data_IF_223080564627
#
_entry.id   IF_223080564627
#
_cell.length_a   1.000
_cell.length_b   1.000
_cell.length_c   1.000
_cell.angle_alpha   90.00
_cell.angle_beta   90.00
_cell.angle_gamma   90.00
#
_symmetry.space_group_name_H-M   'P 1'
#
loop_
_entity.id
_entity.type
_entity.pdbx_description
1 polymer ?
#
# COMPACT_ATOMS: atom_id res chain seq x y z
N UNK A 1 17.78 10.58 1.08
CA UNK A 1 17.78 9.90 -0.48
C UNK A 1 16.51 8.64 0.34
N UNK A 2 14.92 8.89 0.39
CA UNK A 2 14.56 9.93 -1.31
C UNK A 2 12.97 9.99 -0.37
N UNK A 3 12.20 10.76 0.07
CA UNK A 3 10.93 11.02 -0.35
C UNK A 3 10.97 11.54 -1.53
N UNK A 4 11.50 12.07 -2.33
CA UNK A 4 10.91 12.79 -3.36
C UNK A 4 9.97 11.75 -4.42
N UNK A 5 9.21 10.42 -4.35
CA UNK A 5 8.84 9.38 -4.58
C UNK A 5 7.71 9.17 -4.67
N UNK A 6 7.05 10.01 -3.56
CA UNK A 6 5.24 10.72 -3.80
C UNK A 6 5.09 12.10 -3.86
N UNK A 7 5.56 12.64 -4.77
CA UNK A 7 5.28 13.60 -5.86
C UNK A 7 4.37 14.28 -6.28
N UNK A 8 4.14 12.54 -6.81
CA UNK A 8 2.77 12.50 -8.03
C UNK A 8 1.48 11.30 -6.87
N UNK A 9 0.50 12.07 -6.98
CA UNK A 9 -0.34 11.22 -6.14
C UNK A 9 -1.21 10.23 -7.10
N UNK A 10 -1.17 10.09 -8.24
CA UNK A 10 -2.31 9.31 -9.43
C UNK A 10 -0.75 8.25 -9.39
N UNK A 11 0.14 8.63 -9.70
CA UNK A 11 1.13 7.64 -10.08
C UNK A 11 1.50 6.70 -8.91
N UNK A 12 1.05 7.44 -7.49
CA UNK A 12 1.52 6.28 -5.98
C UNK A 12 0.26 6.04 -6.06
N UNK A 13 -0.94 6.69 -6.31
CA UNK A 13 -2.12 5.47 -6.13
C UNK A 13 -1.94 4.03 -7.22
N UNK A 14 -1.57 4.69 -8.74
CA UNK A 14 -1.66 3.65 -9.85
C UNK A 14 -0.37 1.94 -9.29
N UNK A 15 0.39 2.96 -8.91
CA UNK A 15 1.63 2.29 -8.04
C UNK A 15 1.18 0.79 -6.87
N UNK A 16 0.12 1.51 -6.15
CA UNK A 16 -0.14 0.39 -5.09
C UNK A 16 -1.84 -0.42 -5.40
N UNK A 17 -2.05 -0.17 -6.16
CA UNK A 17 -3.55 -0.90 -6.78
C UNK A 17 -3.14 -2.29 -7.37
N UNK A 18 -1.86 -3.06 -8.03
CA UNK A 18 -2.07 -4.19 -8.25
C UNK A 18 -1.38 -4.73 -7.15
N UNK A 19 -0.65 -4.47 -5.75
CA UNK A 19 -0.65 -4.70 -4.25
C UNK A 19 -2.35 -5.41 -4.19
N UNK A 20 -3.50 -5.00 -4.18
CA UNK A 20 -4.28 -5.32 -3.79
C UNK A 20 -4.82 -6.87 -4.85
N UNK A 21 -4.61 -6.70 -5.96
CA UNK A 21 -4.93 -7.93 -6.65
C UNK A 21 -4.14 -9.25 -6.51
N UNK A 22 -2.69 -9.14 -5.30
CA UNK A 22 -2.12 -10.38 -4.96
C UNK A 22 -3.20 -10.93 -3.68
N UNK A 23 -3.83 -12.00 -4.17
CA UNK A 23 -4.92 -12.67 -2.55
C UNK A 23 -4.07 -13.25 -1.68
N UNK A 24 -2.67 -13.32 -1.67
CA UNK A 24 -2.22 -14.27 -0.57
C UNK A 24 -1.40 -13.09 0.08
N UNK A 25 -1.50 -12.03 0.07
CA UNK A 25 -1.01 -11.16 0.88
C UNK A 25 -1.10 -11.26 2.57
N UNK A 26 -0.44 -11.46 3.43
CA UNK A 26 -0.73 -11.66 5.23
C UNK A 26 -0.31 -10.80 5.51
N UNK A 27 0.85 -10.14 5.65
CA UNK A 27 1.84 -9.36 5.82
C UNK A 27 2.53 -8.21 5.03
N UNK A 28 2.10 -7.10 5.32
CA UNK A 28 2.32 -5.43 4.62
C UNK A 28 4.04 -5.23 5.92
N UNK A 29 5.31 -5.23 5.29
CA UNK A 29 6.56 -4.90 5.73
C UNK A 29 6.87 -3.26 5.09
N UNK A 30 6.40 -2.02 6.16
CA UNK A 30 6.48 -0.85 5.96
C UNK A 30 7.71 -0.46 6.39
N UNK A 31 8.25 0.61 5.51
CA UNK A 31 9.90 1.03 5.89
C UNK A 31 9.46 2.76 6.83
N UNK A 32 8.56 2.58 7.51
CA UNK A 32 8.43 3.93 8.46
C UNK A 32 6.73 3.33 8.89
N UNK A 33 6.87 3.81 10.10
CA UNK A 33 5.65 3.44 11.03
C UNK A 33 5.77 1.47 11.07
N UNK A 34 4.75 1.29 11.64
CA UNK A 34 4.56 -0.26 12.19
C UNK A 34 4.19 -1.38 11.36
N UNK A 35 4.55 -2.03 10.99
CA UNK A 35 4.06 -3.19 9.72
C UNK A 35 3.06 -3.90 10.26
N UNK A 36 2.44 -4.60 9.07
CA UNK A 36 0.95 -4.97 9.45
C UNK A 36 1.28 -6.95 9.29
N UNK A 37 0.83 -7.77 9.93
CA UNK A 37 1.22 -8.78 10.22
C UNK A 37 0.58 -9.97 9.42
N UNK A 38 -1.15 -9.44 9.69
CA UNK A 38 -2.26 -10.22 9.56
C UNK A 38 -3.32 -9.22 8.41
N UNK A 39 -3.94 -10.14 7.78
CA UNK A 39 -5.39 -9.37 7.11
C UNK A 39 -4.49 -7.87 6.01
N UNK A 40 -3.24 -8.59 5.43
CA UNK A 40 -2.69 -7.31 4.36
C UNK A 40 -2.84 -7.23 3.46
N UNK A 41 -3.97 -7.97 2.94
CA UNK A 41 -4.60 -7.68 1.54
C UNK A 41 -5.94 -7.13 1.81
N UNK A 42 -6.59 -7.08 2.85
CA UNK A 42 -7.75 -6.32 3.15
C UNK A 42 -7.15 -4.74 3.88
N UNK A 43 -5.99 -4.37 4.11
CA UNK A 43 -5.53 -3.23 4.36
C UNK A 43 -5.22 -2.39 3.75
N UNK A 44 -5.05 -3.32 2.56
CA UNK A 44 -4.32 -2.69 1.30
C UNK A 44 -5.68 -1.78 0.09
N UNK A 45 -6.75 -2.99 0.72
CA UNK A 45 -7.91 -2.84 -0.10
C UNK A 45 -8.76 -1.32 0.98
N UNK A 46 -8.66 -1.71 1.80
CA UNK A 46 -9.14 -0.17 3.12
C UNK A 46 -8.37 0.90 2.51
N UNK A 47 -7.01 0.90 2.84
CA UNK A 47 -6.29 2.23 1.96
C UNK A 47 -6.55 2.47 0.88
N UNK A 48 -6.35 1.92 -0.48
CA UNK A 48 -7.19 2.32 -1.63
C UNK A 48 -8.75 2.55 -1.54
N UNK A 49 -9.56 2.23 -0.43
CA UNK A 49 -10.58 3.09 -0.59
C UNK A 49 -10.82 4.29 0.01
N UNK A 50 -9.64 3.90 0.60
CA UNK A 50 -9.43 5.73 1.24
C UNK A 50 -8.71 6.67 0.85
N UNK A 51 -7.91 6.20 -0.76
CA UNK A 51 -7.51 7.40 -1.42
C UNK A 51 -7.89 7.39 -2.79
N UNK A 52 -9.25 7.02 -2.98
CA UNK A 52 -10.17 7.45 -4.30
C UNK A 52 -9.84 6.38 -5.23
#
# INVERSE_FOLDING_TARGET
MGYERLLDRENAIASVRPLVDLEKVEAVLVGDGLSIFRDGREQLQELMGSLG
#
